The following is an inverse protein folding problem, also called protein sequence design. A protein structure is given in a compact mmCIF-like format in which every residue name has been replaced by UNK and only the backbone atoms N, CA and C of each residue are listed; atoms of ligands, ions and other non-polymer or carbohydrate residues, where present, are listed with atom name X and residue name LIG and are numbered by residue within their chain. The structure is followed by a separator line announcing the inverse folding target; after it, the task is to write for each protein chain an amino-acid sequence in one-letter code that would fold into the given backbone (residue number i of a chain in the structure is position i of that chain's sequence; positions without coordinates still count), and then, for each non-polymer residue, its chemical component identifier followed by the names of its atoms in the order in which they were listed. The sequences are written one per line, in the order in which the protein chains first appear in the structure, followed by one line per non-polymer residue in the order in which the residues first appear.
data_IF_613471210157
#
_entry.id   IF_613471210157
#
_cell.length_a   1.000
_cell.length_b   1.000
_cell.length_c   1.000
_cell.angle_alpha   90.00
_cell.angle_beta   90.00
_cell.angle_gamma   90.00
#
_symmetry.space_group_name_H-M   'P 1'
#
loop_
_entity.id
_entity.type
_entity.pdbx_description
1 polymer ?
#
# COMPACT_ATOMS: atom_id res chain seq x y z
N UNK A 1 -76.46 41.54 43.60
CA UNK A 1 -75.87 40.26 43.59
C UNK A 1 -75.33 39.32 42.58
N UNK A 2 -74.13 39.14 41.87
CA UNK A 2 -74.07 38.10 41.09
C UNK A 2 -72.37 37.92 41.79
N UNK A 3 -72.31 36.35 41.65
CA UNK A 3 -70.75 35.45 41.58
C UNK A 3 -69.95 35.60 40.75
N UNK A 4 -69.11 36.22 40.49
CA UNK A 4 -68.13 35.65 39.66
C UNK A 4 -66.97 34.18 39.64
N UNK A 5 -67.65 33.42 39.06
CA UNK A 5 -67.11 31.95 38.63
C UNK A 5 -65.37 32.45 37.91
N UNK A 6 -64.28 32.19 38.78
CA UNK A 6 -62.87 32.10 38.49
C UNK A 6 -62.76 30.75 37.79
N UNK A 7 -62.47 30.56 36.25
CA UNK A 7 -61.70 29.30 35.98
C UNK A 7 -60.09 28.84 36.15
N UNK A 8 -59.26 28.53 36.54
CA UNK A 8 -57.89 28.14 36.65
C UNK A 8 -57.55 27.56 35.05
N UNK A 9 -56.72 28.37 34.53
CA UNK A 9 -55.92 27.63 33.33
C UNK A 9 -54.82 26.63 33.63
N UNK A 10 -54.77 25.55 33.49
CA UNK A 10 -54.50 24.73 33.41
C UNK A 10 -52.86 24.59 32.10
N UNK A 11 -52.01 25.09 32.30
CA UNK A 11 -51.24 25.34 31.82
C UNK A 11 -49.78 23.85 31.44
N UNK A 12 -50.87 23.06 30.46
CA UNK A 12 -49.70 21.99 29.91
C UNK A 12 -48.73 21.89 29.70
N UNK A 13 -47.05 22.39 30.32
CA UNK A 13 -46.44 21.69 29.35
C UNK A 13 -45.54 20.91 29.29
N UNK A 14 -45.72 20.23 27.53
CA UNK A 14 -45.74 19.66 26.44
C UNK A 14 -43.79 19.62 26.94
N UNK A 15 -43.53 18.48 27.85
CA UNK A 15 -41.78 18.20 27.60
C UNK A 15 -41.65 17.00 25.92
N UNK A 16 -40.92 17.75 25.34
CA UNK A 16 -41.05 17.34 24.20
C UNK A 16 -39.35 16.22 24.30
N UNK A 17 -39.50 15.25 24.42
CA UNK A 17 -38.05 14.42 24.79
C UNK A 17 -37.23 14.63 23.09
N UNK A 18 -36.15 15.37 23.51
CA UNK A 18 -34.68 15.20 22.32
C UNK A 18 -34.26 13.70 22.08
N UNK A 19 -34.88 13.46 21.01
CA UNK A 19 -34.25 11.90 20.27
C UNK A 19 -32.86 12.72 20.02
N UNK A 20 -31.73 12.19 20.48
CA UNK A 20 -30.55 12.46 20.26
C UNK A 20 -30.26 11.06 19.29
N UNK A 21 -30.59 11.52 17.81
CA UNK A 21 -29.61 10.49 17.02
C UNK A 21 -28.25 10.76 17.53
N UNK A 22 -27.52 9.18 17.70
CA UNK A 22 -26.30 9.07 17.71
C UNK A 22 -26.06 8.70 16.22
N UNK A 23 -25.55 9.43 15.32
CA UNK A 23 -24.95 8.86 13.95
C UNK A 23 -23.85 8.14 13.67
N UNK A 24 -24.05 6.75 14.38
CA UNK A 24 -23.09 6.21 14.14
C UNK A 24 -22.03 6.22 12.37
N UNK A 25 -20.84 6.74 12.71
CA UNK A 25 -20.18 7.05 11.51
C UNK A 25 -19.19 5.92 11.75
N UNK A 26 -19.68 5.13 10.50
CA UNK A 26 -19.27 3.78 10.13
C UNK A 26 -17.78 4.10 9.50
N UNK A 27 -16.32 3.88 9.64
CA UNK A 27 -15.09 4.28 9.53
C UNK A 27 -14.71 2.77 9.10
N UNK A 28 -14.92 2.95 7.68
CA UNK A 28 -14.99 2.41 6.25
C UNK A 28 -12.95 1.97 6.38
N UNK A 29 -12.31 2.30 7.64
CA UNK A 29 -10.96 2.38 7.47
C UNK A 29 -10.28 1.13 7.82
N UNK A 30 -10.97 0.11 8.78
CA UNK A 30 -10.67 -0.95 9.05
C UNK A 30 -10.50 -2.20 7.81
N UNK A 31 -10.87 -2.52 6.70
CA UNK A 31 -10.56 -3.22 6.04
C UNK A 31 -9.15 -3.04 5.38
N UNK A 32 -8.84 -1.60 5.02
CA UNK A 32 -7.83 -1.22 4.21
C UNK A 32 -6.62 -1.58 4.80
N UNK A 33 -6.40 -1.71 6.28
CA UNK A 33 -5.44 -1.55 7.32
C UNK A 33 -4.99 -3.23 7.52
N UNK A 34 -6.16 -4.14 7.04
CA UNK A 34 -6.29 -5.77 7.48
C UNK A 34 -5.32 -5.79 6.05
N UNK A 35 -5.66 -5.20 4.92
CA UNK A 35 -5.31 -5.94 3.99
C UNK A 35 -3.42 -5.43 3.60
N UNK A 36 -3.38 -4.45 3.99
CA UNK A 36 -2.05 -3.71 4.04
C UNK A 36 -1.10 -5.03 5.07
N UNK A 37 -1.57 -5.25 6.30
CA UNK A 37 -0.62 -5.76 7.12
C UNK A 37 -0.25 -7.38 6.23
N UNK A 38 -0.90 -7.61 5.37
CA UNK A 38 -1.02 -8.82 4.94
C UNK A 38 0.60 -9.16 4.13
N UNK A 39 0.33 -7.79 3.17
CA UNK A 39 1.51 -7.57 2.35
C UNK A 39 3.10 -7.21 2.84
N UNK A 40 3.21 -6.22 3.86
CA UNK A 40 3.69 -5.82 4.40
C UNK A 40 4.96 -6.71 4.89
N UNK A 41 6.15 -6.38 4.70
CA UNK A 41 7.48 -7.48 5.06
C UNK A 41 8.29 -7.55 3.98
N UNK A 42 9.20 -8.29 4.19
CA UNK A 42 10.15 -8.52 2.91
C UNK A 42 9.45 -9.60 2.26
N UNK A 43 9.80 -9.54 0.80
CA UNK A 43 9.74 -10.32 -0.81
C UNK A 43 11.02 -10.33 -1.35
N UNK A 44 11.25 -11.63 -1.99
CA UNK A 44 12.26 -12.18 -3.07
C UNK A 44 11.38 -12.22 -4.47
N UNK A 45 12.55 -12.59 -5.30
CA UNK A 45 12.22 -12.61 -6.68
C UNK A 45 12.02 -14.38 -6.94
N UNK A 46 12.57 -14.74 -6.17
CA UNK A 46 12.73 -16.47 -6.66
C UNK A 46 12.53 -17.08 -5.50
N UNK A 47 11.75 -18.15 -5.31
CA UNK A 47 12.03 -19.00 -4.26
C UNK A 47 13.18 -19.71 -3.74
N UNK A 48 14.50 -20.59 -4.34
CA UNK A 48 15.66 -20.89 -4.54
C UNK A 48 16.47 -19.46 -4.06
N UNK A 49 16.91 -19.36 -2.80
CA UNK A 49 17.88 -18.59 -2.17
C UNK A 49 19.16 -17.99 -3.54
N UNK A 50 19.32 -19.19 -3.79
CA UNK A 50 21.09 -19.23 -4.56
C UNK A 50 20.43 -18.39 -5.95
N UNK A 51 19.25 -18.04 -6.43
CA UNK A 51 18.77 -17.54 -7.36
C UNK A 51 18.42 -15.98 -7.54
N UNK A 52 17.56 -15.69 -6.14
CA UNK A 52 17.26 -14.77 -6.06
C UNK A 52 18.40 -13.20 -6.26
N UNK A 53 17.94 -12.24 -6.88
CA UNK A 53 18.78 -10.84 -7.90
C UNK A 53 18.45 -9.73 -6.45
N UNK A 54 17.36 -9.88 -6.09
CA UNK A 54 17.10 -8.63 -4.92
C UNK A 54 15.94 -9.20 -3.59
N UNK A 55 15.38 -8.37 -2.97
CA UNK A 55 14.07 -8.58 -2.03
C UNK A 55 13.98 -7.01 -1.64
N UNK A 56 12.12 -6.77 -1.78
CA UNK A 56 11.78 -5.52 -1.51
C UNK A 56 11.10 -5.86 -0.03
N UNK A 57 11.68 -4.70 0.64
CA UNK A 57 10.23 -4.32 1.54
C UNK A 57 9.12 -3.51 1.45
N UNK A 58 8.10 -4.09 1.26
CA UNK A 58 6.62 -3.60 1.76
C UNK A 58 6.24 -3.06 2.27
N UNK A 59 5.78 -1.86 2.88
CA UNK A 59 5.29 -1.47 3.91
C UNK A 59 4.59 0.09 3.59
N UNK A 60 3.54 0.74 4.51
CA UNK A 60 2.50 1.78 4.85
C UNK A 60 3.59 2.70 4.06
N UNK A 61 2.85 3.92 3.62
CA UNK A 61 2.91 5.03 3.17
C UNK A 61 2.00 5.88 2.97
N UNK A 62 1.62 6.55 4.50
CA UNK A 62 0.15 6.79 4.88
C UNK A 62 -0.73 6.06 4.61
N UNK A 63 -1.67 6.39 3.65
CA UNK A 63 -2.62 5.54 3.29
C UNK A 63 -2.48 4.76 2.34
N UNK A 64 -1.89 4.14 1.22
CA UNK A 64 -1.22 3.84 0.67
C UNK A 64 0.05 3.00 1.16
N UNK A 65 0.07 1.70 0.30
CA UNK A 65 1.76 0.74 0.10
C UNK A 65 2.38 0.89 -0.92
N UNK A 66 3.29 0.92 -0.07
CA UNK A 66 4.69 1.08 -1.26
C UNK A 66 5.54 -0.22 -0.86
N UNK A 67 6.62 -0.18 -1.81
CA UNK A 67 7.80 -0.82 -1.55
C UNK A 67 9.07 -0.70 -1.92
N UNK A 68 10.61 -0.87 -1.57
CA UNK A 68 11.84 0.00 -1.83
C UNK A 68 12.72 -1.46 -1.42
N UNK A 69 13.80 -1.29 -2.34
CA UNK A 69 14.77 -2.08 -2.70
C UNK A 69 15.61 -2.29 -1.04
N UNK A 70 15.37 -3.49 -0.95
CA UNK A 70 16.13 -4.11 0.50
C UNK A 70 17.20 -4.42 0.36
N UNK A 71 17.38 -5.66 -0.72
CA UNK A 71 18.89 -6.33 -0.71
C UNK A 71 18.87 -6.59 -2.28
N UNK A 72 20.04 -6.17 -2.17
CA UNK A 72 20.67 -6.71 -3.97
C UNK A 72 21.61 -7.74 -4.00
N UNK A 73 21.50 -8.72 -4.67
CA UNK A 73 22.66 -9.76 -4.97
C UNK A 73 23.83 -9.11 -5.20
N UNK A 74 23.79 -8.04 -5.95
CA UNK A 74 25.11 -7.39 -6.08
C UNK A 74 24.77 -5.99 -6.14
N UNK A 75 25.16 -5.22 -4.81
CA UNK A 75 24.91 -4.06 -5.04
C UNK A 75 25.75 -2.99 -5.10
N UNK A 76 27.36 -3.43 -6.05
CA UNK A 76 28.39 -3.01 -6.30
C UNK A 76 28.74 -3.23 -7.30
N UNK A 77 29.30 -1.86 -8.43
CA UNK A 77 30.10 -2.12 -8.85
C UNK A 77 31.35 -2.98 -8.80
N UNK A 78 32.10 -3.47 -10.00
CA UNK A 78 32.94 -4.27 -10.13
C UNK A 78 34.13 -3.48 -8.85
N UNK A 79 34.27 -2.45 -9.29
CA UNK A 79 35.09 -0.84 -8.51
C UNK A 79 34.72 -0.70 -7.42
N UNK A 80 33.75 -1.54 -6.48
CA UNK A 80 33.66 -0.81 -5.66
C UNK A 80 32.55 0.07 -5.19
N UNK A 81 31.94 0.82 -5.81
CA UNK A 81 30.80 1.77 -6.36
C UNK A 81 29.36 1.39 -6.53
N UNK A 82 28.62 2.37 -4.94
CA UNK A 82 27.43 1.98 -5.40
C UNK A 82 26.72 1.60 -6.87
N UNK A 83 25.62 0.73 -6.96
CA UNK A 83 25.11 0.80 -8.15
C UNK A 83 23.81 1.93 -8.12
N UNK A 84 23.75 2.57 -8.97
CA UNK A 84 22.71 2.86 -9.03
C UNK A 84 21.52 3.63 -10.33
N UNK A 85 20.64 4.17 -9.84
CA UNK A 85 19.13 4.36 -10.80
C UNK A 85 19.60 5.40 -12.59
N UNK A 86 21.33 4.66 -13.07
CA UNK A 86 21.70 5.23 -13.94
C UNK A 86 20.66 4.78 -15.05
N UNK A 87 19.84 4.76 -15.06
CA UNK A 87 18.36 4.68 -16.80
C UNK A 87 17.35 5.70 -15.72
N UNK A 88 17.46 6.65 -14.98
CA UNK A 88 16.16 7.40 -14.65
C UNK A 88 16.12 8.62 -15.76
N UNK A 89 14.85 8.25 -16.23
CA UNK A 89 14.20 9.80 -17.27
C UNK A 89 14.54 11.24 -16.93
N UNK A 90 14.46 11.54 -15.27
CA UNK A 90 15.30 12.59 -14.41
C UNK A 90 16.41 12.25 -14.09
N UNK A 91 17.70 13.10 -15.15
CA UNK A 91 19.03 13.09 -15.02
C UNK A 91 19.46 13.10 -13.55
N UNK A 92 18.78 14.07 -12.95
CA UNK A 92 18.90 15.01 -11.45
C UNK A 92 18.58 13.59 -10.21
N UNK A 93 18.05 12.34 -10.37
CA UNK A 93 18.07 11.24 -9.98
C UNK A 93 19.03 10.05 -10.05
N UNK A 94 19.38 9.89 -11.46
CA UNK A 94 20.57 9.19 -12.05
C UNK A 94 21.71 8.56 -10.65
N UNK A 95 21.82 9.34 -10.28
CA UNK A 95 23.04 9.19 -9.05
C UNK A 95 22.70 8.87 -7.73
N UNK A 96 21.46 8.76 -7.55
CA UNK A 96 20.84 7.38 -6.11
C UNK A 96 20.83 5.96 -6.07
N UNK A 97 21.16 5.65 -5.04
CA UNK A 97 22.00 4.25 -4.75
C UNK A 97 20.47 3.72 -5.56
N UNK A 98 20.48 2.48 -5.37
CA UNK A 98 19.48 1.24 -5.90
C UNK A 98 19.17 0.66 -4.48
N UNK A 99 20.12 0.63 -3.80
CA UNK A 99 19.50 0.02 -2.23
C UNK A 99 18.84 1.44 -2.29
N UNK A 100 17.42 0.63 -1.20
CA UNK A 100 16.22 1.88 -0.58
C UNK A 100 15.85 2.41 -1.37
N UNK A 101 15.99 2.46 -3.01
CA UNK A 101 15.12 2.81 -4.03
C UNK A 101 13.84 2.25 -3.88
N UNK A 102 12.51 3.09 -4.42
CA UNK A 102 11.32 2.68 -3.63
C UNK A 102 11.11 2.28 -5.45
N UNK A 103 10.69 1.24 -5.49
CA UNK A 103 10.39 1.07 -6.93
C UNK A 103 8.43 0.33 -6.91
N UNK A 104 8.40 0.34 -5.38
CA UNK A 104 6.45 0.38 -5.67
C UNK A 104 6.01 1.52 -5.23
N UNK A 105 5.17 2.36 -5.87
CA UNK A 105 4.48 3.88 -5.22
C UNK A 105 2.57 3.10 -5.62
N UNK A 106 1.89 3.83 -4.64
CA UNK A 106 0.41 4.20 -4.82
C UNK A 106 -0.58 3.56 -4.55
N UNK A 107 -0.22 1.81 -4.06
CA UNK A 107 -1.15 0.67 -4.10
C UNK A 107 -1.83 0.97 -3.46
N UNK A 108 -3.60 0.96 -3.57
CA UNK A 108 -4.36 1.21 -2.67
C UNK A 108 -5.17 -0.55 -2.64
N UNK A 109 -5.67 -0.65 -1.34
CA UNK A 109 -6.26 -2.18 -1.12
C UNK A 109 -7.46 -1.83 -2.03
N UNK A 110 -7.64 -2.75 -2.69
CA UNK A 110 -9.66 -2.78 -3.26
C UNK A 110 -10.00 -4.05 -2.28
N UNK A 111 -9.25 -4.85 -1.60
CA UNK A 111 -10.07 -5.94 -0.82
C UNK A 111 -8.51 -6.61 0.01
N UNK A 112 -9.31 -7.89 0.74
CA UNK A 112 -7.97 -8.54 1.54
C UNK A 112 -7.12 -9.01 0.54
N UNK A 113 -6.86 -9.12 -0.42
CA UNK A 113 -6.09 -10.23 -1.35
C UNK A 113 -5.96 -9.02 -2.81
N UNK A 114 -6.28 -8.06 -2.44
CA UNK A 114 -5.69 -7.03 -4.14
C UNK A 114 -5.53 -5.64 -3.74
N UNK A 115 -4.31 -5.21 -4.34
CA UNK A 115 -3.98 -4.04 -4.32
C UNK A 115 -3.91 -2.96 -6.05
N UNK A 116 -4.63 -2.12 -5.76
CA UNK A 116 -4.64 -1.60 -7.60
C UNK A 116 -4.34 0.20 -7.41
N UNK A 117 -4.12 0.80 -8.29
CA UNK A 117 -3.91 1.84 -8.77
C UNK A 117 -2.34 2.37 -8.44
N UNK A 118 -1.44 1.01 -8.15
CA UNK A 118 0.16 1.90 -7.83
C UNK A 118 1.19 1.79 -9.45
N UNK A 119 1.87 1.60 -9.29
CA UNK A 119 2.85 1.47 -9.91
C UNK A 119 4.42 1.00 -9.77
N UNK A 120 4.93 0.02 -10.54
CA UNK A 120 6.26 -0.34 -10.46
C UNK A 120 6.91 0.29 -11.30
N UNK A 121 8.65 0.42 -10.37
CA UNK A 121 9.49 1.15 -11.87
C UNK A 121 10.19 0.23 -12.04
N UNK A 122 10.84 -0.02 -12.95
CA UNK A 122 12.27 -0.83 -13.14
C UNK A 122 13.71 0.09 -13.25
N UNK A 123 14.21 -0.18 -12.75
CA UNK A 123 15.54 0.78 -12.47
C UNK A 123 16.57 0.16 -13.75
N UNK A 124 16.32 -1.26 -14.36
CA UNK A 124 17.37 -1.51 -15.54
C UNK A 124 17.41 -0.73 -16.86
N UNK A 125 15.64 -0.43 -17.06
CA UNK A 125 15.56 0.43 -18.36
C UNK A 125 15.10 1.93 -17.64
N UNK A 126 14.63 2.56 -16.47
CA UNK A 126 14.33 3.99 -15.94
C UNK A 126 12.70 3.83 -16.65
N UNK A 127 11.94 1.94 -17.28
CA UNK A 127 9.85 2.81 -17.30
C UNK A 127 9.37 2.67 -15.87
N UNK A 128 8.38 3.35 -15.84
CA UNK A 128 7.36 3.35 -14.35
C UNK A 128 6.33 2.36 -15.49
N UNK A 129 5.78 1.38 -15.16
CA UNK A 129 4.63 0.45 -15.09
C UNK A 129 3.06 0.89 -14.39
N UNK A 130 1.87 1.14 -14.72
CA UNK A 130 1.06 0.86 -14.10
C UNK A 130 0.86 -0.74 -13.21
N UNK A 131 -0.12 -0.61 -12.11
CA UNK A 131 0.30 -2.13 -11.38
C UNK A 131 -0.57 -2.22 -10.84
N UNK A 132 -0.32 -3.57 -10.82
CA UNK A 132 -1.67 -4.31 -9.34
C UNK A 132 -0.69 -5.51 -8.84
N UNK A 133 -1.57 -5.12 -7.17
CA UNK A 133 -0.77 -6.49 -6.80
C UNK A 133 -1.74 -7.23 -5.92
N UNK A 134 -1.28 -8.59 -6.25
CA UNK A 134 -2.05 -9.82 -5.74
C UNK A 134 -1.81 -10.77 -4.74
N UNK A 135 -2.18 -10.68 -3.74
CA UNK A 135 -1.62 -12.13 -2.95
C UNK A 135 -2.10 -13.10 -3.15
N UNK A 136 -1.78 -14.38 -3.21
CA UNK A 136 -2.52 -15.51 -3.99
C UNK A 136 -2.70 -16.32 -2.29
N UNK A 137 -3.69 -17.71 -2.36
CA UNK A 137 -3.70 -18.17 -0.90
C UNK A 137 -2.49 -18.55 -1.17
N UNK A 138 -1.42 -18.78 -1.78
CA UNK A 138 -0.41 -20.19 -0.83
C UNK A 138 0.69 -19.06 -0.46
N UNK A 139 0.73 -17.98 -0.74
CA UNK A 139 1.77 -16.69 -0.30
C UNK A 139 2.33 -16.41 -1.00
N UNK A 140 2.30 -16.15 -2.37
CA UNK A 140 2.91 -15.77 -3.80
C UNK A 140 2.11 -14.47 -4.13
N UNK A 141 2.90 -13.43 -3.61
CA UNK A 141 2.82 -11.96 -4.13
C UNK A 141 2.69 -11.82 -5.39
N UNK A 142 1.52 -11.24 -6.43
CA UNK A 142 1.38 -11.53 -8.18
C UNK A 142 1.45 -10.15 -8.33
N UNK A 143 2.35 -9.45 -9.02
CA UNK A 143 2.49 -7.97 -9.43
C UNK A 143 2.73 -7.73 -10.46
N UNK A 144 1.77 -7.46 -11.49
CA UNK A 144 1.73 -7.42 -12.71
C UNK A 144 1.69 -5.89 -13.01
N UNK A 145 2.59 -5.48 -14.24
CA UNK A 145 2.87 -4.73 -14.35
C UNK A 145 2.04 -4.14 -16.00
N UNK A 146 1.87 -3.26 -16.34
CA UNK A 146 1.04 -2.99 -17.88
C UNK A 146 1.04 -1.69 -18.46
N UNK A 147 1.26 -1.55 -19.37
CA UNK A 147 0.46 0.03 -20.09
C UNK A 147 -0.63 -0.07 -20.88
N UNK A 148 -1.24 1.03 -20.58
CA UNK A 148 -2.90 0.96 -21.02
C UNK A 148 -3.69 0.22 -20.22
N UNK A 149 -3.99 -1.37 -20.72
CA UNK A 149 -4.80 -1.79 -20.20
C UNK A 149 -3.97 -3.33 -19.70
N UNK A 150 -4.44 -3.65 -18.47
CA UNK A 150 -3.59 -4.57 -17.48
C UNK A 150 -3.73 -6.10 -18.44
N UNK A 151 -4.69 -6.50 -19.76
CA UNK A 151 -4.68 -7.44 -20.39
C UNK A 151 -3.14 -7.83 -21.09
N UNK A 152 -2.17 -7.18 -21.53
CA UNK A 152 -1.00 -6.83 -21.86
C UNK A 152 0.32 -6.69 -21.11
N UNK A 153 -0.17 -7.26 -19.72
CA UNK A 153 0.99 -6.34 -18.89
C UNK A 153 2.20 -7.85 -18.81
N UNK A 154 2.92 -7.95 -17.89
CA UNK A 154 3.78 -8.70 -16.96
C UNK A 154 3.64 -9.38 -15.76
N UNK A 155 3.35 -10.32 -15.34
CA UNK A 155 3.44 -10.84 -14.06
C UNK A 155 4.71 -11.48 -13.21
N UNK A 156 5.13 -10.50 -12.31
CA UNK A 156 5.91 -10.86 -11.49
C UNK A 156 5.69 -11.90 -10.34
N UNK A 157 6.24 -12.73 -9.75
CA UNK A 157 5.76 -13.76 -8.43
C UNK A 157 6.99 -13.59 -7.59
N UNK A 158 6.47 -13.33 -6.50
CA UNK A 158 7.71 -12.74 -5.05
C UNK A 158 7.32 -13.72 -4.35
N UNK A 159 7.98 -14.19 -3.38
CA UNK A 159 7.90 -14.99 -2.41
C UNK A 159 8.13 -14.50 -1.02
N UNK A 160 8.15 -15.17 -0.17
CA UNK A 160 8.29 -14.99 1.35
C UNK A 160 10.01 -15.02 1.41
N UNK A 161 11.09 -14.83 1.83
CA UNK A 161 12.24 -15.36 2.20
C UNK A 161 12.06 -16.46 3.13
N UNK A 162 12.93 -17.48 2.91
CA UNK A 162 13.14 -18.64 3.88
C UNK A 162 14.22 -18.54 4.46
N UNK A 163 15.40 -17.02 4.65
CA UNK A 163 16.56 -16.88 5.33
C UNK A 163 16.73 -15.41 5.52
N UNK A 164 17.43 -14.91 6.82
CA UNK A 164 17.35 -13.83 6.93
C UNK A 164 18.19 -13.19 6.04
N UNK A 165 17.47 -12.04 5.74
CA UNK A 165 17.94 -10.98 4.64
C UNK A 165 18.37 -9.81 5.22
N UNK A 166 20.10 -9.38 5.12
CA UNK A 166 20.78 -8.07 5.69
C UNK A 166 20.65 -6.30 5.13
N UNK A 167 20.01 -5.58 5.01
CA UNK A 167 19.65 -4.73 4.61
C UNK A 167 20.96 -4.07 3.75
N UNK A 168 20.60 -3.97 2.03
CA UNK A 168 21.89 -3.12 1.81
C UNK A 168 22.49 -2.04 2.06
N UNK A 169 23.60 -1.36 2.16
CA UNK A 169 23.97 -0.33 2.14
C UNK A 169 24.32 0.89 0.98
#
# INVERSE_FOLDING_TARGET
MRPTLSVPLISKTIRLPLILVLVSTFSTTALAGAAEQKIQGLWVDNKDPSRQKFAVMVEDCGSKVCGSLYWLKKPLFANGLPKRDKHNPNEALRERPLCGLQILTGFQAANDALWQDGEIYNPDDGLTFSSTMKLSPEGTLKIRGYVGISLFGKTLEWVRPTEEITRCK
#
